data_IF_637858063822
#
_entry.id   IF_637858063822
#
_cell.length_a   1.000
_cell.length_b   1.000
_cell.length_c   1.000
_cell.angle_alpha   90.00
_cell.angle_beta   90.00
_cell.angle_gamma   90.00
#
_symmetry.space_group_name_H-M   'P 1'
#
loop_
_entity.id
_entity.type
_entity.pdbx_description
1 polymer ?
#
# COMPACT_ATOMS: atom_id res chain seq x y z
N UNK A 1 11.37 -14.54 -8.66
CA UNK A 1 10.95 -14.88 -10.34
C UNK A 1 11.51 -13.73 -10.64
N UNK A 2 11.58 -13.25 -12.18
CA UNK A 2 11.76 -12.31 -12.98
C UNK A 2 11.31 -11.33 -13.16
N UNK A 3 10.12 -11.14 -12.50
CA UNK A 3 9.04 -10.19 -11.94
C UNK A 3 8.13 -10.42 -11.19
N UNK A 4 7.50 -9.41 -10.35
CA UNK A 4 7.17 -9.05 -9.56
C UNK A 4 5.55 -9.72 -9.48
N UNK A 5 5.40 -10.88 -8.39
CA UNK A 5 3.81 -11.57 -8.47
C UNK A 5 2.74 -11.45 -7.48
N UNK A 6 3.58 -10.03 -6.65
CA UNK A 6 2.63 -9.50 -5.42
C UNK A 6 2.30 -7.95 -5.70
N UNK A 7 1.40 -7.36 -4.89
CA UNK A 7 0.95 -6.44 -5.72
C UNK A 7 1.95 -5.21 -4.99
N UNK A 8 2.09 -4.17 -5.90
CA UNK A 8 3.33 -2.92 -5.03
C UNK A 8 2.90 -1.82 -4.69
N UNK A 9 1.03 -2.17 -4.46
CA UNK A 9 0.28 -1.04 -3.48
C UNK A 9 -0.20 -1.77 -2.43
N UNK A 10 -0.24 -0.76 -1.73
CA UNK A 10 -0.37 -0.90 -0.16
C UNK A 10 -1.93 -0.66 0.35
N UNK A 11 -2.88 -0.72 -0.75
CA UNK A 11 -4.70 0.52 -0.60
C UNK A 11 -4.55 1.51 -0.02
N UNK A 12 -2.92 2.33 -0.11
CA UNK A 12 -3.53 3.94 -0.55
C UNK A 12 -2.16 4.12 -1.53
N UNK A 13 -0.92 3.77 -1.80
CA UNK A 13 0.13 3.80 -2.77
C UNK A 13 0.92 3.28 -2.59
N UNK A 14 1.96 3.26 -3.25
CA UNK A 14 3.38 2.16 -3.23
C UNK A 14 3.71 1.78 -2.16
N UNK A 15 4.36 0.65 -2.36
CA UNK A 15 4.93 -0.24 -0.82
C UNK A 15 6.01 0.57 -0.77
N UNK A 16 6.50 0.44 0.86
CA UNK A 16 7.59 1.17 1.25
C UNK A 16 8.42 0.18 2.53
N UNK A 17 7.08 -0.53 2.81
CA UNK A 17 7.28 -1.73 3.43
C UNK A 17 8.53 -2.49 2.83
N UNK A 18 9.55 -3.51 3.73
CA UNK A 18 10.58 -3.96 3.38
C UNK A 18 9.94 -5.76 4.13
N UNK A 19 9.45 -6.22 3.15
CA UNK A 19 9.48 -8.00 3.47
C UNK A 19 10.39 -8.91 2.76
N UNK A 20 10.62 -9.56 3.89
CA UNK A 20 11.65 -10.80 3.07
C UNK A 20 10.87 -11.79 2.77
N UNK A 21 11.49 -11.67 1.22
CA UNK A 21 10.69 -12.96 0.26
C UNK A 21 11.01 -14.58 0.36
N UNK A 22 12.12 -14.58 1.49
CA UNK A 22 12.55 -15.83 1.92
C UNK A 22 13.61 -16.26 0.47
N UNK A 23 13.62 -16.04 -0.62
CA UNK A 23 14.61 -16.62 -1.56
C UNK A 23 15.63 -15.65 -1.72
N UNK A 24 16.50 -15.94 -2.20
CA UNK A 24 17.64 -14.84 -2.95
C UNK A 24 17.38 -14.33 -4.03
N UNK A 25 18.38 -13.14 -4.21
CA UNK A 25 17.79 -12.01 -5.76
C UNK A 25 18.11 -13.39 -6.89
N UNK A 26 16.76 -12.84 -7.60
CA UNK A 26 16.68 -14.14 -8.87
C UNK A 26 18.09 -14.50 -9.60
N UNK A 27 18.61 -13.25 -10.34
CA UNK A 27 19.52 -13.58 -11.20
C UNK A 27 21.08 -14.39 -10.80
N UNK A 28 20.99 -13.81 -9.03
CA UNK A 28 21.80 -14.44 -8.34
C UNK A 28 21.51 -16.15 -8.23
N UNK A 29 20.82 -16.56 -7.61
CA UNK A 29 20.25 -17.88 -7.61
C UNK A 29 19.93 -18.45 -8.83
N UNK A 30 19.82 -17.96 -10.09
CA UNK A 30 19.86 -18.54 -11.34
C UNK A 30 20.75 -18.71 -11.82
N UNK A 31 22.07 -17.47 -11.70
CA UNK A 31 23.07 -18.07 -11.98
C UNK A 31 23.87 -19.69 -11.22
N UNK A 32 24.21 -19.33 -9.94
CA UNK A 32 24.17 -20.61 -9.08
C UNK A 32 23.55 -21.61 -9.69
N UNK A 33 22.12 -22.19 -9.76
CA UNK A 33 21.77 -23.33 -10.44
C UNK A 33 21.99 -23.86 -11.53
N UNK A 34 22.51 -22.93 -12.51
CA UNK A 34 23.13 -22.97 -13.92
C UNK A 34 24.35 -23.62 -13.94
N UNK A 35 25.36 -22.65 -12.96
CA UNK A 35 26.82 -22.91 -13.19
C UNK A 35 27.33 -23.83 -11.41
N UNK A 36 26.60 -24.47 -11.53
CA UNK A 36 26.55 -25.05 -9.96
C UNK A 36 27.45 -24.26 -9.08
N UNK A 37 27.54 -23.24 -9.02
CA UNK A 37 28.66 -22.15 -8.29
C UNK A 37 27.46 -22.03 -6.95
N UNK A 38 28.38 -21.16 -6.34
CA UNK A 38 27.81 -20.85 -4.45
C UNK A 38 28.14 -19.05 -4.56
N UNK A 39 27.02 -18.23 -4.14
CA UNK A 39 27.01 -16.77 -4.21
C UNK A 39 27.10 -16.77 -2.51
N UNK A 40 27.56 -15.84 -1.89
CA UNK A 40 27.73 -15.33 -0.82
C UNK A 40 26.80 -13.95 -0.52
N UNK A 41 25.83 -13.89 0.23
CA UNK A 41 25.30 -12.25 0.12
C UNK A 41 25.74 -11.87 1.71
N UNK A 42 27.15 -10.92 1.82
CA UNK A 42 27.16 -10.46 2.49
C UNK A 42 26.13 -9.91 3.57
N UNK A 43 26.12 -10.20 5.36
CA UNK A 43 25.39 -8.63 5.40
C UNK A 43 25.28 -7.46 5.47
N UNK A 44 24.87 -7.03 4.94
CA UNK A 44 25.38 -5.35 4.38
C UNK A 44 25.01 -4.58 5.55
N UNK A 45 25.34 -3.30 5.86
CA UNK A 45 25.04 -2.71 7.15
C UNK A 45 24.14 -2.10 6.73
N UNK A 46 22.63 -2.35 6.19
CA UNK A 46 21.48 -2.25 5.87
C UNK A 46 21.02 -1.42 7.21
N UNK A 47 21.44 -0.69 7.67
CA UNK A 47 20.74 -0.12 9.33
C UNK A 47 19.61 0.51 8.81
N UNK A 48 19.48 1.34 7.48
CA UNK A 48 18.24 2.05 7.09
C UNK A 48 17.16 1.60 6.48
N UNK A 49 16.62 -0.08 6.68
CA UNK A 49 15.56 -0.71 6.10
C UNK A 49 14.44 -0.54 6.89
N UNK A 50 13.24 -0.08 6.52
CA UNK A 50 12.01 0.10 7.21
C UNK A 50 11.41 -1.29 7.62
N UNK A 51 11.29 -1.30 9.05
CA UNK A 51 10.86 -2.29 9.60
C UNK A 51 11.25 -3.89 9.52
N UNK A 52 12.54 -3.97 9.34
CA UNK A 52 13.59 -5.15 9.26
C UNK A 52 12.94 -6.24 10.02
N UNK A 53 12.61 -7.40 9.60
CA UNK A 53 11.81 -8.94 9.96
C UNK A 53 12.85 -9.97 10.25
N UNK A 54 13.70 -10.21 11.74
CA UNK A 54 14.17 -11.28 11.60
C UNK A 54 14.09 -12.76 11.99
N UNK A 55 12.76 -13.03 11.29
CA UNK A 55 12.18 -14.04 11.41
C UNK A 55 12.55 -14.78 10.16
N UNK A 56 13.43 -15.61 10.22
CA UNK A 56 13.95 -17.22 9.16
C UNK A 56 12.75 -17.50 8.87
N UNK A 57 12.38 -17.75 7.68
CA UNK A 57 11.67 -18.77 7.13
C UNK A 57 12.19 -20.19 7.00
N UNK A 58 11.83 -21.58 7.25
CA UNK A 58 12.18 -22.71 7.43
C UNK A 58 12.31 -22.99 5.71
N UNK A 59 13.42 -23.60 5.85
CA UNK A 59 13.82 -23.73 3.88
C UNK A 59 12.68 -24.48 3.99
N UNK A 60 12.68 -26.01 4.49
CA UNK A 60 11.46 -27.07 4.37
C UNK A 60 9.87 -26.17 3.94
N UNK A 61 9.62 -25.54 4.57
CA UNK A 61 8.34 -24.88 4.21
C UNK A 61 8.43 -24.37 2.81
N UNK A 62 8.87 -23.51 2.41
CA UNK A 62 9.16 -23.10 1.14
C UNK A 62 9.78 -23.88 0.10
N UNK A 63 9.97 -25.18 0.13
CA UNK A 63 10.30 -26.09 -1.04
C UNK A 63 9.14 -26.15 -2.01
N UNK A 64 7.85 -25.99 -1.57
CA UNK A 64 6.60 -25.97 -2.72
C UNK A 64 6.70 -24.26 -3.30
N UNK A 65 7.04 -23.38 -2.51
CA UNK A 65 6.54 -22.25 -3.25
C UNK A 65 8.38 -21.21 -3.79
N UNK A 66 9.42 -22.62 -4.54
CA UNK A 66 10.26 -22.21 -5.17
C UNK A 66 9.99 -21.06 -6.26
N UNK A 67 10.37 -20.07 -6.47
CA UNK A 67 10.57 -19.24 -7.67
C UNK A 67 10.97 -20.14 -9.03
N UNK A 68 10.34 -20.26 -10.09
CA UNK A 68 10.81 -20.39 -11.54
C UNK A 68 12.11 -19.39 -11.57
N UNK A 69 12.96 -20.42 -12.36
CA UNK A 69 14.10 -20.02 -12.11
C UNK A 69 14.51 -19.73 -13.95
N UNK A 70 13.65 -20.55 -14.49
CA UNK A 70 13.85 -20.35 -16.50
C UNK A 70 13.99 -18.91 -16.67
N UNK A 71 14.96 -18.70 -18.26
CA UNK A 71 14.89 -17.67 -18.44
C UNK A 71 13.46 -16.58 -18.45
N UNK A 72 13.95 -15.26 -18.73
CA UNK A 72 12.79 -14.34 -18.51
C UNK A 72 11.72 -14.53 -19.40
N UNK A 73 12.15 -14.75 -20.78
CA UNK A 73 11.31 -15.01 -21.71
C UNK A 73 10.33 -16.13 -22.00
N UNK A 74 10.99 -17.43 -21.02
CA UNK A 74 10.69 -18.72 -20.79
C UNK A 74 9.30 -18.69 -20.16
N UNK A 75 10.10 -17.59 -18.68
CA UNK A 75 8.66 -17.44 -17.47
C UNK A 75 7.42 -16.39 -18.08
N UNK A 76 7.76 -15.37 -19.19
CA UNK A 76 6.53 -14.97 -19.22
C UNK A 76 5.81 -15.71 -20.17
N UNK A 77 6.49 -16.73 -20.88
CA UNK A 77 5.31 -17.26 -22.08
C UNK A 77 4.63 -18.58 -21.20
N UNK A 78 5.52 -19.17 -20.50
CA UNK A 78 4.25 -20.07 -19.46
C UNK A 78 3.33 -19.33 -18.74
N UNK A 79 3.70 -18.16 -17.97
CA UNK A 79 2.87 -17.24 -16.99
C UNK A 79 1.69 -16.61 -18.17
N UNK A 80 2.27 -16.09 -19.52
CA UNK A 80 0.99 -15.57 -20.31
C UNK A 80 -0.19 -16.98 -21.17
N UNK A 81 0.50 -17.91 -20.97
CA UNK A 81 0.07 -19.45 -21.53
C UNK A 81 -0.78 -20.03 -20.77
N UNK A 82 -1.07 -19.49 -19.42
CA UNK A 82 -1.88 -19.82 -18.41
C UNK A 82 -2.58 -18.54 -18.02
N UNK A 83 -4.38 -19.18 -18.04
CA UNK A 83 -5.07 -17.89 -17.87
C UNK A 83 -5.45 -17.79 -16.11
N UNK A 84 -4.93 -18.21 -15.48
CA UNK A 84 -4.89 -17.93 -14.04
C UNK A 84 -3.80 -17.50 -13.50
N UNK A 85 -2.36 -17.39 -14.10
CA UNK A 85 -1.00 -17.01 -13.86
C UNK A 85 -1.39 -15.61 -14.76
N UNK A 86 -1.93 -15.64 -16.25
CA UNK A 86 -2.24 -14.28 -16.33
C UNK A 86 -3.16 -12.93 -16.23
N UNK A 87 -4.13 -13.79 -15.28
CA UNK A 87 -4.83 -12.77 -14.61
C UNK A 87 -4.38 -12.09 -13.53
N UNK A 88 -3.47 -13.04 -12.49
CA UNK A 88 -2.97 -12.28 -11.52
C UNK A 88 -1.98 -11.12 -11.45
N UNK A 89 -1.23 -11.71 -13.02
CA UNK A 89 -0.17 -10.82 -13.71
C UNK A 89 -1.10 -9.14 -13.92
N UNK A 90 -2.00 -9.18 -14.42
CA UNK A 90 -3.02 -8.36 -15.23
C UNK A 90 -3.10 -7.29 -13.90
N UNK A 91 -3.64 -7.75 -13.14
CA UNK A 91 -4.35 -6.59 -11.95
C UNK A 91 -2.54 -6.55 -11.14
N UNK A 92 -1.65 -7.32 -11.15
CA UNK A 92 -0.40 -7.06 -10.43
C UNK A 92 0.06 -5.51 -11.65
N UNK A 93 0.17 -5.53 -12.93
CA UNK A 93 0.07 -4.51 -13.38
C UNK A 93 -0.59 -3.38 -13.91
N UNK A 94 -2.23 -3.83 -13.71
CA UNK A 94 -3.29 -3.03 -13.56
C UNK A 94 -3.19 -1.77 -12.48
N UNK A 95 -2.33 -2.53 -11.01
CA UNK A 95 -2.41 -1.82 -9.63
C UNK A 95 -1.03 -1.05 -9.69
N UNK A 96 0.21 -1.46 -10.59
CA UNK A 96 1.10 -1.05 -9.95
C UNK A 96 1.21 0.70 -10.47
N UNK A 97 1.68 1.08 -8.98
CA UNK A 97 2.10 2.71 -8.87
C UNK A 97 3.35 3.01 -9.70
N UNK A 98 4.04 2.45 -10.08
CA UNK A 98 5.26 2.67 -11.17
C UNK A 98 4.79 2.71 -12.75
N UNK A 99 3.46 2.18 -13.04
CA UNK A 99 3.44 2.33 -14.09
C UNK A 99 3.17 3.66 -14.70
N UNK A 100 3.76 4.20 -15.54
CA UNK A 100 2.97 5.93 -15.80
C UNK A 100 1.88 5.68 -16.65
N UNK A 101 1.10 4.88 -16.44
CA UNK A 101 -0.56 4.90 -17.20
C UNK A 101 -1.64 4.50 -15.88
N UNK A 102 -1.07 4.22 -14.49
CA UNK A 102 -1.58 3.71 -13.38
C UNK A 102 -1.44 5.53 -12.59
N UNK A 103 -1.21 6.53 -13.25
CA UNK A 103 -1.02 7.77 -12.56
C UNK A 103 -2.17 8.29 -12.23
N UNK A 104 -2.42 8.31 -10.55
CA UNK A 104 -3.77 8.90 -9.75
C UNK A 104 -4.06 7.80 -8.59
N UNK A 105 -3.35 6.60 -8.73
CA UNK A 105 -3.63 5.67 -8.23
C UNK A 105 -2.99 5.89 -6.60
N UNK A 106 -1.48 6.65 -6.34
CA UNK A 106 -1.42 6.93 -5.13
C UNK A 106 -1.95 8.26 -4.49
N UNK A 107 -2.08 7.88 -3.31
CA UNK A 107 -2.44 8.88 -2.22
C UNK A 107 -1.28 9.44 -1.77
N UNK A 108 -1.09 10.51 -1.31
CA UNK A 108 0.19 11.73 -0.82
C UNK A 108 0.44 11.25 0.58
N UNK A 109 1.28 10.71 1.04
CA UNK A 109 2.20 10.23 2.10
C UNK A 109 2.31 11.15 3.15
N UNK A 110 1.03 11.23 4.39
CA UNK A 110 1.26 12.15 5.02
C UNK A 110 2.49 12.51 5.54
N UNK A 111 3.27 11.63 6.02
CA UNK A 111 4.52 11.40 6.63
C UNK A 111 6.01 11.77 5.68
N UNK A 112 5.78 11.48 4.45
CA UNK A 112 6.77 12.27 3.16
C UNK A 112 6.41 13.40 2.69
N UNK A 113 5.00 13.60 2.24
CA UNK A 113 4.95 15.00 1.69
C UNK A 113 4.65 15.80 2.75
N UNK A 114 4.11 15.67 4.19
CA UNK A 114 4.04 16.55 4.90
C UNK A 114 2.43 17.19 4.83
N UNK A 115 1.75 16.96 4.02
CA UNK A 115 0.79 17.65 3.60
C UNK A 115 -0.04 17.98 4.27
N UNK A 116 -0.55 19.32 4.75
CA UNK A 116 -1.02 19.82 5.34
C UNK A 116 -2.32 20.54 5.16
N UNK A 117 -3.59 20.96 5.37
CA UNK A 117 -4.83 21.26 5.68
C UNK A 117 -4.47 22.45 6.32
N UNK A 118 -5.10 23.64 6.19
CA UNK A 118 -5.60 24.87 6.75
C UNK A 118 -6.43 24.90 7.51
N UNK A 119 -7.01 25.16 8.97
CA UNK A 119 -8.39 25.08 9.49
C UNK A 119 -9.57 25.85 8.57
N UNK A 120 -9.31 26.91 7.81
CA UNK A 120 -10.31 27.40 6.77
C UNK A 120 -11.04 26.78 5.93
N UNK A 121 -12.51 26.29 6.16
CA UNK A 121 -12.97 25.62 5.21
C UNK A 121 -12.58 25.88 3.43
N UNK A 122 -12.86 27.23 3.63
CA UNK A 122 -12.53 28.09 2.07
C UNK A 122 -11.06 26.99 1.38
N UNK A 123 -10.42 26.78 2.36
CA UNK A 123 -9.35 26.54 1.95
C UNK A 123 -8.77 24.82 1.64
N UNK A 124 -8.97 24.46 3.06
CA UNK A 124 -9.28 22.88 2.83
C UNK A 124 -10.15 21.99 2.15
N UNK A 125 -11.16 22.80 2.40
CA UNK A 125 -12.71 21.79 1.20
C UNK A 125 -12.49 21.65 -0.34
N UNK A 126 -11.84 22.30 -0.86
CA UNK A 126 -11.72 22.03 -1.94
C UNK A 126 -11.14 20.99 -2.42
N UNK A 127 -9.93 20.68 -1.30
CA UNK A 127 -8.62 19.18 -1.74
C UNK A 127 -9.30 18.38 -0.65
N UNK A 128 -10.18 18.33 0.22
CA UNK A 128 -10.70 17.36 0.85
C UNK A 128 -11.72 16.54 -0.52
N UNK A 129 -12.29 17.78 -1.20
CA UNK A 129 -13.19 17.52 -2.27
C UNK A 129 -12.29 16.22 -3.50
N UNK A 130 -11.23 16.45 -4.04
CA UNK A 130 -10.19 16.34 -4.63
C UNK A 130 -10.35 15.09 -4.35
N UNK A 131 -9.40 14.97 -3.01
CA UNK A 131 -8.95 14.00 -2.18
C UNK A 131 -10.27 12.58 -2.44
N UNK A 132 -11.70 12.91 -2.43
CA UNK A 132 -12.16 11.61 -2.17
C UNK A 132 -12.83 11.40 -3.52
N UNK A 133 -12.84 12.34 -4.85
CA UNK A 133 -12.87 11.94 -6.40
C UNK A 133 -11.72 11.08 -6.41
N UNK A 134 -10.38 11.38 -5.75
CA UNK A 134 -9.20 10.49 -6.52
C UNK A 134 -9.53 8.83 -5.90
N UNK A 135 -10.25 9.25 -4.74
CA UNK A 135 -10.66 8.08 -4.00
C UNK A 135 -11.66 6.92 -4.78
N UNK A 136 -12.78 7.91 -4.68
CA UNK A 136 -13.91 6.99 -6.21
C UNK A 136 -12.89 6.44 -7.57
N UNK A 137 -11.96 7.08 -8.13
CA UNK A 137 -11.11 6.94 -9.25
C UNK A 137 -10.20 5.50 -8.70
N UNK A 138 -9.90 5.36 -7.79
CA UNK A 138 -8.77 3.93 -7.53
C UNK A 138 -9.85 2.71 -7.09
N UNK A 139 -11.24 3.41 -6.19
CA UNK A 139 -11.99 2.11 -5.92
C UNK A 139 -12.75 1.85 -7.20
N UNK A 140 -12.86 2.20 -8.17
CA UNK A 140 -13.45 1.64 -9.48
C UNK A 140 -12.24 0.86 -9.85
N UNK A 141 -11.27 1.32 -10.20
CA UNK A 141 -9.99 0.72 -10.95
C UNK A 141 -9.97 -1.28 -9.95
N UNK A 142 -9.68 -0.78 -8.76
CA UNK A 142 -9.82 -1.80 -7.56
C UNK A 142 -10.61 -2.83 -7.58
N UNK A 143 -12.02 -2.63 -8.57
CA UNK A 143 -13.46 -3.23 -8.41
C UNK A 143 -13.14 -4.00 -9.94
N UNK A 144 -12.68 -3.04 -10.72
CA UNK A 144 -11.65 -4.08 -12.22
C UNK A 144 -11.28 -5.01 -11.84
N UNK A 145 -10.00 -4.74 -10.88
CA UNK A 145 -9.22 -6.16 -10.73
C UNK A 145 -9.67 -7.11 -9.74
N UNK A 146 -10.65 -7.10 -8.98
CA UNK A 146 -11.61 -7.70 -8.03
C UNK A 146 -11.74 -8.45 -9.22
N UNK A 147 -12.94 -7.94 -10.21
CA UNK A 147 -13.63 -8.81 -10.97
C UNK A 147 -12.86 -9.56 -12.15
N UNK A 148 -11.66 -8.99 -12.24
CA UNK A 148 -10.54 -9.91 -13.25
C UNK A 148 -10.63 -11.04 -12.84
N UNK A 149 -9.51 -11.19 -11.01
CA UNK A 149 -9.57 -12.20 -10.18
C UNK A 149 -10.36 -13.43 -10.25
N UNK A 150 -11.55 -12.74 -9.77
CA UNK A 150 -13.13 -13.80 -9.75
C UNK A 150 -13.08 -14.43 -10.70
N UNK A 151 -13.22 -13.56 -12.07
CA UNK A 151 -13.13 -14.72 -13.38
C UNK A 151 -12.53 -15.97 -13.71
N UNK A 152 -11.04 -15.79 -12.35
CA UNK A 152 -10.74 -17.15 -12.54
C UNK A 152 -10.45 -17.97 -11.60
N UNK A 153 -11.38 -17.38 -10.30
CA UNK A 153 -11.70 -18.57 -9.40
C UNK A 153 -11.50 -20.43 -9.63
N UNK A 154 -12.44 -20.35 -10.53
CA UNK A 154 -12.73 -21.82 -10.49
C UNK A 154 -11.50 -22.47 -11.21
N UNK A 155 -10.25 -21.69 -11.43
CA UNK A 155 -8.83 -22.29 -12.08
C UNK A 155 -8.04 -22.59 -10.96
N UNK A 156 -8.05 -21.65 -9.70
CA UNK A 156 -7.49 -21.80 -8.41
C UNK A 156 -6.91 -23.18 -7.96
N UNK A 157 -7.96 -24.04 -8.28
CA UNK A 157 -7.85 -25.59 -7.20
C UNK A 157 -7.19 -26.31 -8.13
N UNK A 158 -7.05 -26.05 -9.48
CA UNK A 158 -6.56 -27.05 -10.57
C UNK A 158 -5.31 -26.58 -10.67
N UNK A 159 -4.36 -25.31 -10.15
CA UNK A 159 -3.20 -24.76 -10.59
C UNK A 159 -2.41 -25.20 -10.08
N UNK A 160 -1.09 -25.79 -10.19
CA UNK A 160 -0.45 -27.05 -9.82
C UNK A 160 0.42 -26.46 -8.94
N UNK A 161 1.16 -25.07 -9.11
CA UNK A 161 1.95 -23.92 -8.50
C UNK A 161 1.57 -23.63 -7.29
N UNK A 162 1.65 -24.41 -5.74
CA UNK A 162 1.34 -23.60 -4.49
C UNK A 162 1.86 -22.25 -4.43
N UNK A 163 3.08 -21.57 -4.88
CA UNK A 163 2.90 -20.38 -5.03
C UNK A 163 2.20 -19.66 -5.84
N UNK A 164 1.70 -19.48 -7.25
CA UNK A 164 0.65 -19.38 -7.44
C UNK A 164 -0.82 -18.59 -6.77
N UNK A 165 -1.25 -20.08 -6.53
CA UNK A 165 -2.19 -20.06 -5.70
C UNK A 165 -2.01 -18.61 -4.24
N UNK A 166 -1.51 -18.82 -3.56
CA UNK A 166 -0.75 -18.45 -2.55
C UNK A 166 -0.64 -16.59 -3.06
N UNK A 167 -0.16 -16.43 -4.23
CA UNK A 167 -0.55 -14.99 -5.19
C UNK A 167 -1.76 -14.71 -4.98
N UNK A 168 -2.64 -15.46 -5.54
CA UNK A 168 -3.87 -15.36 -5.89
C UNK A 168 -4.59 -15.51 -4.85
N UNK A 169 -4.55 -16.28 -3.31
CA UNK A 169 -5.40 -16.07 -2.04
C UNK A 169 -5.07 -14.69 -1.32
N UNK A 170 -3.97 -14.17 -1.09
CA UNK A 170 -3.38 -12.89 -1.20
C UNK A 170 -3.57 -11.77 -1.31
N UNK A 171 -3.60 -11.90 -3.03
CA UNK A 171 -3.57 -10.73 -3.83
C UNK A 171 -5.55 -10.40 -3.65
N UNK A 172 -6.30 -11.73 -3.72
CA UNK A 172 -8.21 -11.59 -3.82
C UNK A 172 -8.52 -11.04 -1.99
N UNK A 173 -7.55 -11.96 -1.44
CA UNK A 173 -7.91 -11.09 0.17
C UNK A 173 -7.21 -9.50 0.34
N UNK A 174 -6.32 -9.01 -0.33
CA UNK A 174 -5.66 -7.90 -0.13
C UNK A 174 -6.47 -6.75 -0.56
N UNK A 175 -6.82 -7.04 -1.80
CA UNK A 175 -8.01 -6.22 -2.49
C UNK A 175 -9.41 -5.90 -1.87
N UNK A 176 -10.17 -6.79 -1.42
CA UNK A 176 -11.28 -6.97 -0.16
C UNK A 176 -11.28 -5.95 0.72
N UNK A 177 -9.40 -6.10 1.53
CA UNK A 177 -8.52 -5.44 2.58
C UNK A 177 -8.75 -4.00 1.90
N UNK A 178 -8.44 -3.54 1.20
CA UNK A 178 -7.58 -2.48 0.54
C UNK A 178 -8.93 -1.30 0.68
N UNK A 179 -9.69 -1.78 -0.32
CA UNK A 179 -11.34 -1.39 -0.39
C UNK A 179 -11.76 -0.87 0.73
N UNK A 180 -11.67 -1.47 1.80
CA UNK A 180 -12.43 -0.88 3.18
C UNK A 180 -11.38 -0.29 3.74
N UNK A 181 -10.18 -0.01 3.42
CA UNK A 181 -9.11 1.00 3.65
C UNK A 181 -9.65 2.29 3.13
N UNK A 182 -9.60 2.43 2.05
CA UNK A 182 -10.02 3.44 1.12
C UNK A 182 -11.74 4.20 1.42
N UNK A 183 -12.40 3.02 1.97
CA UNK A 183 -13.74 3.54 2.40
C UNK A 183 -13.48 4.26 3.75
N UNK A 184 -13.03 3.80 4.43
CA UNK A 184 -12.84 4.28 5.89
C UNK A 184 -11.58 5.50 5.80
N UNK A 185 -11.20 5.26 5.33
CA UNK A 185 -10.50 7.00 4.75
C UNK A 185 -11.24 7.65 4.18
N UNK A 186 -11.95 7.98 3.03
CA UNK A 186 -12.88 8.70 2.69
C UNK A 186 -14.51 9.02 3.29
N UNK A 187 -14.49 8.16 4.49
CA UNK A 187 -15.45 8.56 5.44
C UNK A 187 -14.67 8.84 6.75
N UNK A 188 -13.45 8.67 6.86
CA UNK A 188 -13.05 9.46 8.52
C UNK A 188 -13.17 11.12 7.84
N UNK A 189 -12.16 11.07 6.37
CA UNK A 189 -11.50 12.43 6.26
C UNK A 189 -13.03 13.91 5.67
N UNK A 190 -14.13 13.09 5.51
CA UNK A 190 -15.25 13.73 5.19
C UNK A 190 -16.16 13.75 6.92
N UNK A 191 -15.73 13.25 7.70
CA UNK A 191 -16.46 13.22 8.64
C UNK A 191 -15.46 14.23 9.83
N UNK A 192 -14.20 13.92 9.66
CA UNK A 192 -13.37 14.46 10.04
C UNK A 192 -13.52 16.83 9.65
N UNK A 193 -13.46 16.33 8.33
CA UNK A 193 -13.43 17.62 7.70
C UNK A 193 -14.78 18.41 8.11
N UNK A 194 -16.21 18.05 8.60
CA UNK A 194 -16.91 18.48 8.63
C UNK A 194 -17.57 19.12 9.94
N UNK A 195 -17.22 18.09 11.14
CA UNK A 195 -17.00 17.90 12.39
C UNK A 195 -15.94 18.24 13.23
N UNK A 196 -15.08 16.89 13.01
CA UNK A 196 -13.96 16.81 13.33
C UNK A 196 -13.09 18.56 14.20
N UNK A 197 -13.12 19.23 12.73
CA UNK A 197 -12.01 20.36 12.28
C UNK A 197 -12.63 21.35 13.57
N UNK A 198 -14.22 21.49 13.53
CA UNK A 198 -14.58 22.53 14.41
C UNK A 198 -14.22 22.30 15.50
N UNK A 199 -14.91 21.08 16.03
CA UNK A 199 -14.79 20.78 17.89
C UNK A 199 -13.53 20.78 18.09
N UNK A 200 -12.44 20.36 17.22
CA UNK A 200 -11.07 20.23 17.68
C UNK A 200 -10.44 22.38 17.82
N UNK A 201 -10.94 23.13 17.04
CA UNK A 201 -10.73 24.37 17.40
C UNK A 201 -11.38 25.11 18.22
N UNK A 202 -12.65 24.27 18.86
CA UNK A 202 -13.33 24.62 20.07
C UNK A 202 -12.44 24.28 21.52
N UNK A 203 -12.01 23.41 21.61
CA UNK A 203 -11.22 22.83 22.24
C UNK A 203 -9.82 23.46 22.54
N UNK A 204 -8.90 23.63 20.79
CA UNK A 204 -7.81 24.11 21.14
C UNK A 204 -7.79 25.28 20.09
N UNK A 205 -8.55 27.03 20.48
CA UNK A 205 -8.61 27.44 19.27
C UNK A 205 -7.25 28.38 19.26
N UNK A 206 -6.33 27.55 19.29
CA UNK A 206 -5.06 28.16 18.60
C UNK A 206 -4.40 27.57 17.34
N UNK A 207 -4.85 26.29 16.96
CA UNK A 207 -4.96 25.30 16.27
C UNK A 207 -4.98 26.44 14.97
N UNK A 208 -3.84 26.01 13.61
CA UNK A 208 -3.65 26.78 12.47
C UNK A 208 -4.18 25.82 11.02
N UNK A 209 -3.57 23.94 11.72
CA UNK A 209 -3.29 22.93 10.65
C UNK A 209 -3.80 21.95 11.36
N UNK A 210 -4.13 20.97 10.30
CA UNK A 210 -3.99 19.85 10.76
C UNK A 210 -3.95 18.90 9.10
N UNK A 211 -3.86 17.48 10.09
CA UNK A 211 -3.11 17.04 9.04
C UNK A 211 -3.33 15.33 9.34
N UNK A 212 -3.42 14.10 8.19
CA UNK A 212 -4.08 13.07 8.49
C UNK A 212 -2.72 12.13 8.79
N UNK A 213 -2.88 10.64 9.17
CA UNK A 213 -2.06 9.96 9.87
C UNK A 213 -2.01 8.38 9.19
N UNK A 214 -1.82 7.58 8.73
CA UNK A 214 -2.18 6.05 9.12
C UNK A 214 -1.64 5.21 9.68
N UNK A 215 -2.62 5.49 11.30
CA UNK A 215 -2.05 4.91 12.38
C UNK A 215 -2.95 3.67 12.90
N UNK A 216 -2.93 2.59 12.79
CA UNK A 216 -3.95 1.58 13.55
C UNK A 216 -5.30 2.57 14.18
N UNK A 217 -6.31 2.53 13.97
CA UNK A 217 -7.32 3.47 14.29
C UNK A 217 -8.54 2.28 14.58
N UNK A 218 -9.60 2.66 15.44
CA UNK A 218 -10.91 1.74 15.68
C UNK A 218 -11.42 1.60 13.89
N UNK A 219 -12.55 0.88 14.09
CA UNK A 219 -13.36 1.01 12.52
C UNK A 219 -14.11 1.89 12.15
N UNK A 220 -14.21 2.60 11.18
CA UNK A 220 -14.96 3.60 11.38
C UNK A 220 -16.45 3.50 10.24
N UNK A 221 -17.58 3.42 10.65
CA UNK A 221 -18.71 3.11 9.70
C UNK A 221 -19.20 4.86 9.27
N UNK A 222 -19.91 4.46 8.38
CA UNK A 222 -20.87 5.83 7.57
C UNK A 222 -21.87 6.54 7.82
N UNK A 223 -21.89 7.36 8.31
CA UNK A 223 -23.39 8.50 8.76
C UNK A 223 -24.06 8.57 7.52
N UNK A 224 -25.80 8.37 8.08
CA UNK A 224 -26.66 8.34 6.79
C UNK A 224 -26.62 9.08 5.74
N UNK A 225 -26.08 10.05 5.67
CA UNK A 225 -25.55 11.45 4.30
C UNK A 225 -24.44 10.68 3.68
N UNK A 226 -22.94 9.94 4.07
CA UNK A 226 -22.38 9.25 3.71
C UNK A 226 -22.78 7.82 3.13
N UNK A 227 -23.81 7.49 3.51
CA UNK A 227 -24.43 5.94 2.57
C UNK A 227 -24.89 6.73 1.75
N UNK A 228 -25.75 7.64 1.28
CA UNK A 228 -26.21 8.41 0.36
C UNK A 228 -25.17 8.76 -0.86
N UNK A 229 -23.66 9.09 -0.39
CA UNK A 229 -23.04 9.62 -0.79
C UNK A 229 -21.95 8.92 -1.39
N UNK A 230 -21.26 8.20 -0.62
CA UNK A 230 -20.57 6.69 -0.86
C UNK A 230 -21.31 5.87 -1.38
N UNK A 231 -22.82 5.91 -1.54
CA UNK A 231 -23.27 3.89 -1.93
C UNK A 231 -23.40 2.92 -1.43
N UNK A 232 -22.66 3.24 -0.38
CA UNK A 232 -21.81 1.80 0.54
C UNK A 232 -22.54 1.97 2.12
N UNK A 233 -23.45 1.05 2.36
CA UNK A 233 -24.40 0.52 3.29
C UNK A 233 -23.32 0.21 4.68
N UNK A 234 -23.42 0.34 5.54
CA UNK A 234 -22.35 0.32 7.15
C UNK A 234 -22.39 -1.68 7.13
N UNK A 235 -23.44 -2.30 6.98
CA UNK A 235 -23.89 -3.69 6.78
C UNK A 235 -22.84 -4.00 5.56
N UNK A 236 -22.82 -3.66 4.49
CA UNK A 236 -22.05 -3.93 3.60
C UNK A 236 -20.40 -3.63 3.61
N UNK A 237 -19.88 -2.99 4.28
CA UNK A 237 -18.76 -1.97 4.78
C UNK A 237 -18.06 -3.47 5.72
N UNK A 238 -19.06 -3.81 6.71
CA UNK A 238 -18.82 -4.45 7.70
C UNK A 238 -18.60 -6.60 6.96
N UNK A 239 -19.64 -6.62 5.77
CA UNK A 239 -19.66 -7.92 5.28
C UNK A 239 -18.18 -8.03 4.24
N UNK A 240 -17.89 -6.45 4.06
CA UNK A 240 -16.83 -6.76 3.21
C UNK A 240 -15.34 -7.07 3.58
N UNK A 241 -15.60 -5.78 5.15
CA UNK A 241 -14.51 -6.50 5.98
C UNK A 241 -13.82 -7.69 6.37
N UNK A 242 -15.39 -8.36 6.67
CA UNK A 242 -15.34 -9.91 7.73
C UNK A 242 -14.62 -10.57 6.40
N UNK A 243 -15.50 -10.41 5.26
CA UNK A 243 -14.93 -11.53 3.85
C UNK A 243 -13.28 -10.92 3.95
N UNK A 244 -12.57 -10.02 3.80
CA UNK A 244 -10.94 -9.46 3.79
C UNK A 244 -10.40 -10.48 5.07
N UNK A 245 -10.77 -9.85 6.39
CA UNK A 245 -10.31 -11.02 7.63
C UNK A 245 -10.47 -12.14 7.23
N UNK A 246 -11.72 -12.83 6.83
CA UNK A 246 -11.77 -14.46 6.49
C UNK A 246 -10.59 -14.56 5.50
N UNK A 247 -10.68 -14.29 4.26
CA UNK A 247 -10.06 -14.25 3.38
C UNK A 247 -7.99 -14.70 3.56
N UNK A 248 -7.84 -13.45 4.75
CA UNK A 248 -6.19 -12.87 4.90
C UNK A 248 -6.11 -14.56 6.53
N UNK A 249 -6.77 -14.57 7.09
CA UNK A 249 -6.63 -15.67 8.26
C UNK A 249 -6.10 -17.29 7.63
N UNK A 250 -7.32 -17.04 6.17
CA UNK A 250 -6.93 -18.41 5.80
C UNK A 250 -5.74 -18.74 4.67
N UNK A 251 -5.39 -17.25 4.31
CA UNK A 251 -3.89 -17.17 3.64
C UNK A 251 -3.02 -17.70 5.15
N UNK A 252 -2.89 -17.08 6.29
CA UNK A 252 -2.17 -17.72 7.12
C UNK A 252 -2.28 -18.91 7.57
N UNK A 253 -3.80 -19.60 7.50
CA UNK A 253 -3.84 -20.86 8.02
C UNK A 253 -3.01 -21.75 6.81
N UNK A 254 -3.40 -21.61 5.62
CA UNK A 254 -2.85 -22.53 4.17
C UNK A 254 -1.49 -22.29 3.14
N UNK A 255 -1.21 -21.23 4.02
CA UNK A 255 0.24 -20.69 3.49
C UNK A 255 1.03 -20.73 4.98
N UNK A 256 0.94 -20.89 5.71
CA UNK A 256 1.71 -21.11 7.24
C UNK A 256 2.90 -21.45 7.23
N UNK A 257 3.96 -20.27 7.75
CA UNK A 257 5.29 -20.30 7.67
C UNK A 257 6.17 -19.40 6.53
N UNK A 258 5.48 -18.90 5.54
CA UNK A 258 5.85 -18.70 4.43
C UNK A 258 5.77 -17.09 4.61
N UNK A 259 6.62 -16.12 3.43
CA UNK A 259 6.30 -15.30 3.40
C UNK A 259 4.53 -14.43 3.21
N UNK A 260 3.70 -15.60 2.56
CA UNK A 260 2.73 -15.04 2.34
C UNK A 260 1.70 -15.16 3.61
N UNK A 261 1.82 -15.92 4.16
CA UNK A 261 0.96 -16.04 5.53
C UNK A 261 1.80 -14.70 6.79
N UNK A 262 3.08 -14.36 6.49
CA UNK A 262 3.42 -13.41 6.96
C UNK A 262 3.16 -11.97 6.98
N UNK A 263 2.88 -11.62 5.52
CA UNK A 263 2.18 -10.88 5.17
C UNK A 263 1.00 -10.99 5.19
N UNK A 264 -0.18 -11.53 5.34
CA UNK A 264 -1.55 -11.54 5.96
C UNK A 264 -1.59 -10.79 7.13
N UNK A 265 -0.60 -11.58 7.60
CA UNK A 265 -0.23 -11.17 9.44
C UNK A 265 -0.20 -9.78 9.61
N UNK A 266 0.62 -8.87 9.13
CA UNK A 266 0.95 -8.07 8.47
C UNK A 266 0.21 -7.04 8.47
N UNK A 267 -0.87 -7.50 7.24
CA UNK A 267 -2.02 -6.61 6.83
C UNK A 267 -3.00 -6.34 8.25
N UNK A 268 -3.52 -7.38 8.50
CA UNK A 268 -4.35 -7.42 9.80
C UNK A 268 -3.81 -6.75 11.07
N UNK A 269 -2.34 -6.56 11.13
CA UNK A 269 -1.73 -6.20 12.26
C UNK A 269 -2.24 -4.23 12.39
N UNK A 270 -1.64 -3.86 10.57
CA UNK A 270 -1.39 -2.66 10.65
C UNK A 270 -3.60 -2.36 10.54
N UNK A 271 -3.97 -2.74 10.98
CA UNK A 271 -5.34 -2.59 10.55
C UNK A 271 -5.77 -1.63 9.27
N UNK A 272 -6.88 -0.82 9.13
CA UNK A 272 -7.64 -0.08 8.45
C UNK A 272 -7.74 1.38 8.63
N UNK A 273 -7.36 1.48 9.91
CA UNK A 273 -7.45 2.90 9.94
C UNK A 273 -7.03 3.87 9.51
N UNK A 274 -7.38 5.53 9.84
CA UNK A 274 -6.56 6.75 9.45
C UNK A 274 -6.93 7.69 10.95
N UNK A 275 -5.57 8.73 11.19
CA UNK A 275 -5.98 9.24 12.63
C UNK A 275 -6.21 10.62 11.84
N UNK A 276 -6.68 11.40 12.60
CA UNK A 276 -6.81 12.70 11.98
C UNK A 276 -6.33 13.67 13.09
N UNK A 277 -5.09 14.67 12.89
CA UNK A 277 -4.82 15.75 14.27
C UNK A 277 -4.57 17.61 13.67
N UNK A 278 -5.03 17.98 14.70
CA UNK A 278 -4.86 19.41 14.68
C UNK A 278 -3.67 19.76 15.33
N UNK A 279 -2.94 20.98 15.31
CA UNK A 279 -1.63 21.50 15.36
C UNK A 279 -1.74 23.18 14.90
N UNK A 280 -0.90 23.43 16.03
CA UNK A 280 -0.50 25.37 16.15
C UNK A 280 1.09 25.23 14.83
N UNK A 281 1.18 25.68 13.80
CA UNK A 281 2.29 25.73 13.08
C UNK A 281 2.46 27.18 13.09
N UNK A 282 3.56 27.33 13.72
CA UNK A 282 4.17 28.84 13.87
C UNK A 282 4.65 29.20 12.62
N UNK A 283 4.79 30.71 12.31
CA UNK A 283 4.84 31.51 11.01
C UNK A 283 6.60 30.78 11.08
N UNK A 284 7.05 30.94 10.07
CA UNK A 284 8.39 30.41 9.45
C UNK A 284 9.25 31.81 10.39
N UNK A 285 10.24 31.41 10.64
CA UNK A 285 11.26 32.77 11.63
C UNK A 285 12.00 33.60 10.01
N UNK A 286 11.80 35.11 10.43
CA UNK A 286 12.08 36.03 9.55
C UNK A 286 13.78 35.71 9.16
N UNK A 287 13.48 35.84 7.76
CA UNK A 287 14.76 35.56 7.40
C UNK A 287 16.10 36.69 7.75
N UNK A 288 17.36 35.69 8.45
CA UNK A 288 18.09 36.80 8.55
C UNK A 288 18.61 37.17 7.38
N UNK A 289 18.79 39.10 7.27
CA UNK A 289 19.28 39.31 6.41
C UNK A 289 20.72 39.04 5.80
N UNK A 290 20.70 38.68 4.86
CA UNK A 290 22.46 37.82 4.58
C UNK A 290 23.07 39.02 4.43
N UNK A 291 24.13 38.50 4.84
CA UNK A 291 25.27 40.00 5.14
C UNK A 291 25.96 39.64 3.97
N UNK A 292 25.63 40.63 2.78
CA UNK A 292 26.08 40.72 1.22
C UNK A 292 27.61 40.94 1.95
N UNK A 293 28.72 40.41 1.45
CA UNK A 293 30.46 40.78 1.29
C UNK A 293 30.26 42.05 0.72
N UNK A 294 31.26 42.53 1.56
CA UNK A 294 31.40 43.85 1.24
C UNK A 294 31.86 43.61 -0.15
N UNK A 295 31.79 44.71 -1.04
CA UNK A 295 32.72 44.80 -2.14
C UNK A 295 34.39 44.64 -2.23
N UNK A 296 35.44 44.27 -2.60
CA UNK A 296 36.66 44.02 -2.75
C UNK A 296 36.93 45.95 -2.94
N UNK A 297 37.76 46.52 -2.27
CA UNK A 297 38.38 47.92 -2.32
C UNK A 297 38.71 48.24 -4.16
N UNK A 298 38.03 49.09 -4.55
CA UNK A 298 38.96 49.29 -6.45
C UNK A 298 40.64 49.65 -6.09
N UNK A 299 41.11 49.25 -7.00
CA UNK A 299 42.79 48.92 -7.02
C UNK A 299 42.96 50.34 -7.16
N UNK A 300 44.12 50.35 -6.20
CA UNK A 300 44.56 51.88 -6.28
C UNK A 300 45.86 51.50 -7.88
N UNK A 301 45.58 52.95 -8.70
CA UNK A 301 45.77 53.42 -9.42
C UNK A 301 47.51 54.24 -9.27
#
# INVERSE_FOLDING_TARGET
TPFAEQLQYNGFRRRLDSHISGFGPYEQVRLCKMTNGIFFQLPGEQENLNELDDRKNTALNLREYLPDLSSRGTYQRHRDGSKFRKAIWDVIVMLNPYNPRAEGLELPDPEQTRERFNTELASYGPKVQDRLQQIKLILNVMQQARRHLASVEDLRDSEPSRRWRANYDLISAQLLWYQVRLFEYAIGLEQFARKGVPARLKENPKHNRWYIREDPSDFVLPDELQQKLLGVSPEELEQVRDKALEGLRKVQEEHAGTPWSRRAEWEINRKTGVQFRTYYQAPPKPSKPVKRPKPPPPPKL
#
